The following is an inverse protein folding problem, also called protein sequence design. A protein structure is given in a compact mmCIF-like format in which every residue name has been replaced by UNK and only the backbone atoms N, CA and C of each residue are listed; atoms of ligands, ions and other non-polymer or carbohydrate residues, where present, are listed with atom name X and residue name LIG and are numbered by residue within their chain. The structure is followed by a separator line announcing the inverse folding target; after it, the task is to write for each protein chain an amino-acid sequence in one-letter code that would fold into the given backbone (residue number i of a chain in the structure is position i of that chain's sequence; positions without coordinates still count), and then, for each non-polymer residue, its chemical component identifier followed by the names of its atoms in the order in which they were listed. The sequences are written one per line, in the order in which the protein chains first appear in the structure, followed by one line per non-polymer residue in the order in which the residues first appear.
data_IF_917674809896
#
_entry.id   IF_917674809896
#
_cell.length_a   1.000
_cell.length_b   1.000
_cell.length_c   1.000
_cell.angle_alpha   90.00
_cell.angle_beta   90.00
_cell.angle_gamma   90.00
#
_symmetry.space_group_name_H-M   'P 1'
#
loop_
_entity.id
_entity.type
_entity.pdbx_description
1 polymer ?
#
# COMPACT_ATOMS: atom_id res chain seq x y z
N UNK A 1 -13.96 -15.62 11.72
CA UNK A 1 -14.87 -14.92 10.71
C UNK A 1 -14.62 -13.06 10.73
N UNK A 2 -14.37 -12.65 9.91
CA UNK A 2 -13.66 -11.52 10.41
C UNK A 2 -14.80 -10.80 10.54
N UNK A 3 -15.60 -9.90 11.09
CA UNK A 3 -16.38 -8.71 11.28
C UNK A 3 -15.91 -7.84 10.16
N UNK A 4 -17.32 -7.57 9.49
CA UNK A 4 -17.04 -6.51 8.46
C UNK A 4 -17.46 -5.38 9.20
N UNK A 5 -16.26 -4.73 9.34
CA UNK A 5 -16.46 -3.31 10.04
C UNK A 5 -16.78 -2.30 8.90
N UNK A 6 -17.81 -1.44 9.60
CA UNK A 6 -18.54 -0.33 8.66
C UNK A 6 -18.15 0.87 8.62
N UNK A 7 -17.08 0.80 7.87
CA UNK A 7 -15.97 2.01 7.45
C UNK A 7 -17.13 2.97 6.75
N UNK A 8 -17.27 4.37 7.20
CA UNK A 8 -17.56 5.49 5.99
C UNK A 8 -16.80 5.46 4.81
N UNK A 9 -17.69 5.83 3.78
CA UNK A 9 -17.19 5.51 2.24
C UNK A 9 -15.97 6.50 2.01
N UNK A 10 -16.43 7.39 3.05
CA UNK A 10 -14.84 8.64 2.81
C UNK A 10 -13.69 8.83 3.57
N UNK A 11 -13.67 7.47 4.38
CA UNK A 11 -12.61 7.21 5.00
C UNK A 11 -12.14 5.93 4.60
N UNK A 12 -10.47 5.82 4.56
CA UNK A 12 -9.68 4.82 4.59
C UNK A 12 -9.13 4.42 5.85
N UNK A 13 -9.01 2.37 6.12
CA UNK A 13 -7.95 2.23 6.94
C UNK A 13 -6.51 2.05 6.95
N UNK A 14 -6.14 3.17 7.81
CA UNK A 14 -4.48 2.82 7.36
C UNK A 14 -4.07 2.57 8.14
N UNK A 15 -4.49 1.56 9.25
CA UNK A 15 -3.93 0.56 10.42
C UNK A 15 -4.71 0.24 11.88
N UNK A 16 -4.15 -0.76 12.91
CA UNK A 16 -4.93 -0.22 13.84
C UNK A 16 -3.81 -0.10 15.35
N UNK A 17 -5.12 0.94 16.20
CA UNK A 17 -3.83 0.84 17.26
C UNK A 17 -3.76 -0.93 18.22
N UNK A 18 -2.23 -0.71 18.45
CA UNK A 18 -2.38 -2.25 19.24
C UNK A 18 -1.74 -1.87 20.58
N UNK A 19 -1.00 -1.40 21.19
CA UNK A 19 -0.79 -1.06 23.12
C UNK A 19 -0.14 0.14 23.06
N UNK A 20 -0.06 0.58 24.34
CA UNK A 20 0.53 2.05 25.28
C UNK A 20 1.93 1.12 24.93
N UNK A 21 2.91 2.76 24.72
CA UNK A 21 4.16 2.45 25.19
C UNK A 21 4.58 3.05 26.16
N UNK A 22 5.27 3.15 27.02
CA UNK A 22 5.94 4.17 28.02
C UNK A 22 4.50 4.62 28.52
N UNK A 23 4.93 5.92 29.46
CA UNK A 23 3.81 6.24 30.60
C UNK A 23 3.17 7.90 29.66
N UNK A 24 3.81 8.38 28.66
CA UNK A 24 3.54 9.24 28.11
C UNK A 24 2.11 9.54 27.39
N UNK A 25 1.44 8.28 27.13
CA UNK A 25 -0.02 8.43 26.22
C UNK A 25 0.63 7.87 24.76
N UNK A 26 2.27 7.48 24.30
CA UNK A 26 2.39 6.86 22.86
C UNK A 26 1.41 5.71 23.00
N UNK A 27 1.13 5.47 21.69
CA UNK A 27 0.68 4.05 21.23
C UNK A 27 1.45 3.61 20.09
N UNK A 28 1.36 1.76 20.11
CA UNK A 28 2.04 1.27 18.66
C UNK A 28 1.04 1.48 17.97
N UNK A 29 1.28 1.39 16.35
CA UNK A 29 0.54 1.44 15.23
C UNK A 29 0.81 0.00 14.57
N UNK A 30 -0.02 -0.57 14.24
CA UNK A 30 -0.22 -2.00 13.39
C UNK A 30 -0.29 -1.08 12.31
N UNK A 31 0.78 -0.26 11.40
CA UNK A 31 0.19 0.42 9.92
C UNK A 31 0.52 -0.39 8.73
N UNK A 32 -0.35 0.03 8.32
CA UNK A 32 -0.50 -1.00 6.64
C UNK A 32 0.29 0.13 5.58
N UNK A 33 0.82 1.24 5.56
CA UNK A 33 1.65 2.23 4.66
C UNK A 33 2.85 1.98 4.91
N UNK A 34 3.82 2.23 4.32
CA UNK A 34 4.98 1.91 4.41
C UNK A 34 5.66 3.75 4.58
N UNK A 35 5.26 4.29 4.23
CA UNK A 35 5.42 6.15 4.82
C UNK A 35 4.65 6.47 5.87
N UNK A 36 5.33 7.03 6.48
CA UNK A 36 4.48 8.10 7.84
C UNK A 36 4.33 9.09 7.39
N UNK A 37 4.45 9.64 6.19
CA UNK A 37 3.25 10.98 5.69
C UNK A 37 1.99 10.97 6.14
N UNK A 38 1.02 9.80 5.86
CA UNK A 38 -0.24 10.32 5.79
C UNK A 38 -0.71 10.32 7.68
N UNK A 39 0.27 9.97 8.53
CA UNK A 39 0.60 10.70 9.86
C UNK A 39 0.75 11.62 10.20
N UNK A 40 1.25 12.18 9.45
CA UNK A 40 1.65 13.77 9.64
C UNK A 40 0.66 14.55 9.41
N UNK A 41 -0.41 14.28 8.89
CA UNK A 41 -1.74 15.15 8.56
C UNK A 41 -2.46 15.61 10.34
N UNK A 42 -2.72 16.79 10.37
CA UNK A 42 -2.96 17.07 12.29
C UNK A 42 -3.93 16.24 12.58
N UNK A 43 -5.11 15.32 11.72
CA UNK A 43 -6.26 14.49 11.90
C UNK A 43 -6.29 13.25 11.49
N UNK A 44 -7.06 12.49 12.21
CA UNK A 44 -6.99 11.03 11.60
C UNK A 44 -8.53 10.80 12.74
N UNK A 45 -9.03 9.86 12.02
CA UNK A 45 -10.18 9.42 12.76
C UNK A 45 -10.04 7.66 13.30
N UNK A 46 -10.69 7.77 14.59
CA UNK A 46 -10.94 6.19 15.89
C UNK A 46 -11.88 5.46 15.35
N UNK A 47 -12.08 4.17 14.84
CA UNK A 47 -13.18 3.59 15.19
C UNK A 47 -12.90 2.69 15.88
N UNK A 48 -13.85 2.54 17.19
CA UNK A 48 -14.16 1.07 17.94
C UNK A 48 -15.33 0.36 17.69
N UNK A 49 -14.46 -0.76 16.96
CA UNK A 49 -15.72 -2.05 16.26
C UNK A 49 -16.88 -1.34 15.22
N UNK A 50 -18.25 -1.49 15.23
CA UNK A 50 -18.75 -0.44 14.48
C UNK A 50 -19.36 0.82 14.91
N UNK A 51 -19.09 1.16 15.72
CA UNK A 51 -19.28 2.57 16.22
C UNK A 51 -18.89 3.74 15.57
N UNK A 52 -19.87 4.70 15.42
CA UNK A 52 -19.12 6.09 14.34
C UNK A 52 -17.57 5.99 14.72
N UNK A 53 -16.50 6.91 13.59
CA UNK A 53 -15.80 7.07 13.66
C UNK A 53 -15.43 8.79 14.55
N UNK A 54 -14.31 8.70 15.05
CA UNK A 54 -14.61 10.04 16.14
C UNK A 54 -12.45 10.21 15.47
N UNK A 55 -13.37 11.69 15.69
CA UNK A 55 -12.09 13.02 14.87
C UNK A 55 -10.96 12.68 16.08
N UNK A 56 -9.68 12.46 16.05
CA UNK A 56 -8.46 12.33 16.63
C UNK A 56 -7.23 13.68 16.33
N UNK A 57 -6.45 14.62 17.25
CA UNK A 57 -5.17 15.06 16.59
C UNK A 57 -4.41 14.59 17.60
N UNK A 58 -3.16 14.50 16.29
CA UNK A 58 -2.09 13.87 16.38
C UNK A 58 -1.24 14.81 17.22
N UNK A 59 -0.68 14.36 18.31
CA UNK A 59 0.10 15.69 19.11
C UNK A 59 1.57 14.94 18.64
N UNK A 60 2.51 14.08 17.98
CA UNK A 60 3.15 13.32 18.13
C UNK A 60 3.46 11.98 17.15
N UNK A 61 4.30 11.62 16.12
CA UNK A 61 4.44 10.27 15.16
C UNK A 61 5.91 9.81 15.30
N UNK A 62 6.39 8.81 15.83
CA UNK A 62 7.99 8.58 15.39
C UNK A 62 8.38 7.37 15.42
N UNK A 63 9.38 6.59 14.73
CA UNK A 63 9.53 5.48 14.58
C UNK A 63 10.73 4.92 16.34
N UNK A 64 10.05 3.77 16.15
CA UNK A 64 10.60 2.95 17.50
C UNK A 64 10.84 1.33 17.05
N UNK A 65 12.05 0.93 16.91
CA UNK A 65 12.26 -0.42 16.33
C UNK A 65 11.00 -0.55 15.01
N UNK A 66 11.38 0.07 13.90
CA UNK A 66 10.76 -0.22 12.45
C UNK A 66 8.81 -0.43 13.09
N UNK A 67 8.78 0.07 14.16
CA UNK A 67 7.32 0.51 14.28
C UNK A 67 6.29 1.93 14.87
N UNK A 68 5.70 2.25 14.14
CA UNK A 68 5.59 4.03 14.30
C UNK A 68 4.85 4.00 15.71
N UNK A 69 4.87 5.25 16.24
CA UNK A 69 4.16 5.11 17.71
C UNK A 69 3.68 6.96 18.02
N UNK A 70 2.47 6.86 17.86
CA UNK A 70 1.75 8.07 17.97
C UNK A 70 1.41 7.99 19.20
N UNK A 71 1.37 9.74 19.70
CA UNK A 71 0.44 10.48 20.78
C UNK A 71 -0.29 11.04 20.67
N UNK A 72 -1.87 11.02 21.09
CA UNK A 72 -2.92 12.48 20.21
C UNK A 72 -3.03 12.76 21.52
N UNK A 73 -3.12 14.17 21.35
CA UNK A 73 -3.51 15.05 21.65
C UNK A 73 -4.37 14.83 23.23
N UNK A 74 -5.66 14.43 22.86
CA UNK A 74 -6.80 13.75 24.02
C UNK A 74 -6.30 12.42 24.81
N UNK A 75 -4.97 11.92 24.44
CA UNK A 75 -4.42 10.88 25.32
C UNK A 75 -3.45 10.93 25.79
N UNK A 76 -3.51 11.93 26.52
CA UNK A 76 -2.14 12.37 27.40
C UNK A 76 -0.67 11.93 27.80
N UNK A 77 -1.89 10.59 28.39
CA UNK A 77 -0.90 9.63 29.45
C UNK A 77 -1.37 8.09 29.25
N UNK A 78 -0.83 7.18 29.97
CA UNK A 78 -0.79 5.64 29.71
C UNK A 78 -2.10 5.20 29.82
N UNK A 79 -3.34 5.58 30.95
CA UNK A 79 -4.48 5.27 30.99
C UNK A 79 -5.51 5.49 29.76
N UNK A 80 -5.00 6.73 29.43
CA UNK A 80 -5.92 7.47 27.86
C UNK A 80 -5.54 6.70 26.73
N UNK A 81 -4.29 6.36 26.65
CA UNK A 81 -3.85 5.38 25.27
C UNK A 81 -4.71 3.97 25.54
N UNK A 82 -4.83 3.40 26.96
CA UNK A 82 -4.96 2.13 26.98
C UNK A 82 -6.77 2.04 26.55
N UNK A 83 -7.56 2.84 26.13
CA UNK A 83 -8.46 2.87 25.48
C UNK A 83 -8.79 3.18 24.71
N UNK A 84 -7.78 3.33 23.89
CA UNK A 84 -7.37 3.36 22.30
C UNK A 84 -7.24 2.02 21.69
N UNK A 85 -7.01 1.19 22.59
CA UNK A 85 -6.42 -0.21 22.36
C UNK A 85 -7.43 -1.18 21.44
N UNK A 86 -6.76 -1.62 19.97
CA UNK A 86 -7.45 -2.06 19.02
C UNK A 86 -8.67 -1.13 18.53
N UNK A 87 -8.82 -0.29 18.19
CA UNK A 87 -9.42 0.54 17.56
C UNK A 87 -8.32 1.19 16.06
N UNK A 88 -9.39 1.22 15.19
CA UNK A 88 -9.14 0.79 13.35
C UNK A 88 -8.60 2.21 13.66
N UNK A 89 -7.52 2.72 13.18
CA UNK A 89 -6.85 3.99 12.31
C UNK A 89 -7.31 4.05 11.33
N UNK A 90 -8.44 5.44 10.63
CA UNK A 90 -8.58 5.98 9.78
C UNK A 90 -8.53 7.38 9.22
N UNK A 91 -8.29 7.85 7.96
CA UNK A 91 -7.65 8.85 7.19
C UNK A 91 -9.04 9.27 6.52
N UNK A 92 -9.13 10.33 5.78
CA UNK A 92 -10.25 10.62 5.10
C UNK A 92 -9.26 10.04 3.49
N UNK A 93 -10.02 9.95 2.78
CA UNK A 93 -9.87 9.09 1.62
C UNK A 93 -9.20 10.46 0.23
N UNK A 94 -9.42 11.95 1.22
CA UNK A 94 -8.77 12.92 0.16
C UNK A 94 -7.88 13.53 0.75
N UNK A 95 -7.10 12.83 2.17
CA UNK A 95 -5.72 12.98 2.67
C UNK A 95 -4.87 11.79 1.94
N UNK A 96 -5.31 10.79 1.34
CA UNK A 96 -4.16 9.81 0.75
C UNK A 96 -3.55 10.93 -0.46
N UNK A 97 -2.30 10.72 -0.75
CA UNK A 97 -1.65 11.55 -1.89
C UNK A 97 -2.17 11.26 -3.09
N UNK A 98 -2.44 12.09 -4.04
CA UNK A 98 -3.20 12.17 -5.48
C UNK A 98 -1.89 11.53 -5.90
N UNK A 99 -2.85 10.34 -6.73
CA UNK A 99 -1.73 9.61 -7.63
C UNK A 99 -1.37 10.10 -8.95
N UNK A 100 -0.01 10.33 -8.98
CA UNK A 100 0.54 10.62 -10.21
C UNK A 100 0.31 10.13 -11.33
N UNK A 101 0.06 10.77 -12.61
CA UNK A 101 -0.72 9.94 -12.83
C UNK A 101 -0.16 8.68 -14.06
N UNK A 102 1.05 8.77 -13.67
CA UNK A 102 2.51 7.22 -13.52
C UNK A 102 2.09 6.59 -12.41
N UNK A 103 1.83 6.53 -11.37
CA UNK A 103 1.45 5.89 -10.24
C UNK A 103 0.19 5.01 -10.29
N UNK A 104 0.14 3.72 -10.90
CA UNK A 104 -0.43 2.77 -11.19
C UNK A 104 -0.35 1.82 -9.91
N UNK A 105 -1.39 1.66 -9.08
CA UNK A 105 -1.63 0.74 -8.12
C UNK A 105 -1.15 -0.47 -8.78
N UNK A 106 -0.33 -1.26 -7.74
CA UNK A 106 0.34 -2.87 -8.19
C UNK A 106 -0.64 -3.56 -8.31
N UNK A 107 -1.38 -3.39 -7.47
CA UNK A 107 -3.08 -4.74 -7.45
C UNK A 107 -3.59 -4.64 -8.46
N UNK A 108 -3.88 -3.65 -8.62
CA UNK A 108 -4.66 -3.04 -10.05
C UNK A 108 -3.84 -3.82 -11.82
N UNK A 109 -2.52 -4.03 -11.55
CA UNK A 109 -1.84 -4.60 -12.66
C UNK A 109 -2.07 -5.94 -12.28
N UNK A 110 -2.22 -6.96 -11.65
CA UNK A 110 -2.19 -8.23 -11.28
C UNK A 110 -3.23 -8.73 -12.03
N UNK A 111 -2.58 -9.31 -12.65
CA UNK A 111 -3.51 -10.27 -14.18
C UNK A 111 -3.51 -9.85 -15.37
N UNK A 112 -3.07 -8.38 -15.54
CA UNK A 112 -3.27 -7.85 -16.73
C UNK A 112 -2.41 -8.21 -17.75
N UNK A 113 -2.49 -8.25 -18.80
CA UNK A 113 -1.99 -8.91 -19.73
C UNK A 113 -0.85 -8.23 -20.42
N UNK A 114 0.54 -8.83 -20.49
CA UNK A 114 1.87 -8.37 -21.04
C UNK A 114 1.95 -8.55 -22.03
N UNK A 115 2.09 -7.73 -23.15
CA UNK A 115 2.61 -7.69 -24.85
C UNK A 115 3.39 -6.81 -25.01
N UNK A 116 4.22 -7.06 -26.12
CA UNK A 116 5.23 -6.59 -26.70
C UNK A 116 4.60 -5.34 -27.41
N UNK A 117 5.49 -4.14 -27.08
CA UNK A 117 4.95 -2.90 -27.40
C UNK A 117 5.15 -2.84 -29.40
N UNK A 118 6.07 -3.82 -29.57
CA UNK A 118 7.03 -3.32 -31.11
C UNK A 118 5.47 -4.38 -31.75
N UNK A 119 5.65 -5.61 -31.11
CA UNK A 119 4.73 -6.54 -32.02
C UNK A 119 3.30 -6.98 -32.17
N UNK A 120 2.70 -5.91 -30.58
CA UNK A 120 1.69 -6.38 -29.75
C UNK A 120 1.77 -8.23 -29.59
N UNK A 121 2.86 -8.57 -29.80
CA UNK A 121 2.37 -10.49 -29.22
C UNK A 121 2.33 -10.31 -27.62
N UNK A 122 1.00 -11.08 -27.54
CA UNK A 122 1.17 -11.06 -26.02
C UNK A 122 1.69 -12.50 -24.96
N UNK A 123 2.80 -12.02 -24.10
CA UNK A 123 3.92 -12.83 -23.69
C UNK A 123 3.15 -13.43 -22.30
N UNK A 124 2.43 -13.05 -21.82
CA UNK A 124 1.67 -14.09 -20.50
C UNK A 124 0.70 -12.64 -19.78
N UNK A 125 1.02 -12.59 -18.68
CA UNK A 125 0.38 -12.22 -17.29
C UNK A 125 1.21 -11.81 -16.41
N UNK A 126 0.77 -10.73 -15.99
CA UNK A 126 1.65 -10.14 -14.82
C UNK A 126 0.87 -10.72 -13.57
N UNK A 127 2.05 -11.62 -13.28
CA UNK A 127 1.39 -12.57 -11.81
C UNK A 127 1.91 -12.18 -10.36
N UNK A 128 3.00 -11.76 -10.20
CA UNK A 128 3.28 -10.66 -9.22
C UNK A 128 4.58 -9.66 -9.24
N UNK A 129 4.66 -8.87 -8.41
CA UNK A 129 5.43 -8.08 -8.36
C UNK A 129 6.80 -8.35 -7.12
N UNK A 130 7.65 -8.16 -7.29
CA UNK A 130 9.47 -9.01 -6.68
C UNK A 130 10.28 -7.48 -6.20
N UNK A 131 10.65 -7.12 -4.97
CA UNK A 131 11.27 -6.28 -4.97
C UNK A 131 12.59 -6.87 -3.96
N UNK A 132 13.70 -6.76 -5.30
CA UNK A 132 15.52 -7.40 -5.42
C UNK A 132 16.18 -6.32 -5.00
N UNK A 133 16.90 -6.34 -4.06
CA UNK A 133 17.96 -4.97 -4.05
C UNK A 133 17.66 -3.84 -4.43
N UNK A 134 16.57 -3.42 -3.96
CA UNK A 134 15.75 -1.55 -4.34
C UNK A 134 15.76 -1.87 -5.60
N UNK A 135 15.38 -2.85 -6.50
CA UNK A 135 14.74 -2.80 -7.67
C UNK A 135 13.74 -3.38 -7.81
N UNK A 136 12.51 -2.77 -8.13
CA UNK A 136 11.19 -3.73 -8.93
C UNK A 136 11.38 -4.32 -10.10
N UNK A 137 10.82 -6.28 -9.39
CA UNK A 137 10.94 -7.35 -10.75
C UNK A 137 9.66 -7.31 -10.92
N UNK A 138 9.40 -7.59 -12.13
CA UNK A 138 7.83 -7.76 -12.25
C UNK A 138 7.49 -9.54 -12.91
N UNK A 139 6.93 -10.13 -12.19
CA UNK A 139 7.00 -11.55 -12.96
C UNK A 139 5.72 -11.88 -13.60
N UNK A 140 6.46 -12.51 -14.60
CA UNK A 140 5.34 -12.07 -15.80
C UNK A 140 5.40 -14.22 -15.96
N UNK A 141 3.88 -14.48 -15.98
CA UNK A 141 3.63 -15.91 -16.35
C UNK A 141 3.24 -15.78 -17.56
N UNK A 142 3.99 -16.82 -18.34
CA UNK A 142 3.59 -17.38 -19.72
C UNK A 142 2.64 -18.43 -19.78
N UNK A 143 1.79 -18.42 -21.09
CA UNK A 143 0.65 -19.85 -20.73
C UNK A 143 1.20 -21.08 -20.95
N UNK A 144 2.18 -21.43 -20.83
CA UNK A 144 3.51 -22.70 -20.75
C UNK A 144 3.54 -22.77 -19.20
N UNK A 145 3.46 -21.71 -18.35
CA UNK A 145 3.63 -21.86 -17.32
C UNK A 145 5.05 -21.34 -16.89
N UNK A 146 6.10 -21.03 -17.96
CA UNK A 146 6.57 -20.10 -17.56
C UNK A 146 7.07 -18.87 -17.12
N UNK A 147 8.32 -18.70 -15.90
CA UNK A 147 7.75 -16.91 -15.39
C UNK A 147 9.33 -16.77 -16.20
N UNK A 148 8.60 -15.37 -16.29
CA UNK A 148 10.06 -14.30 -17.13
C UNK A 148 10.05 -12.88 -16.07
N UNK A 149 11.53 -12.72 -15.04
CA UNK A 149 10.98 -11.77 -15.02
C UNK A 149 11.69 -10.69 -15.36
N UNK A 150 11.01 -8.99 -15.12
CA UNK A 150 11.32 -8.04 -16.01
C UNK A 150 11.94 -7.15 -15.22
N UNK A 151 12.68 -6.42 -14.85
CA UNK A 151 12.71 -4.92 -14.07
C UNK A 151 11.93 -3.85 -14.41
N UNK A 152 11.07 -3.59 -13.42
CA UNK A 152 10.11 -2.71 -13.81
C UNK A 152 10.52 -0.64 -14.00
N UNK A 153 11.52 -0.53 -14.84
CA UNK A 153 12.14 0.68 -15.26
C UNK A 153 11.38 1.32 -16.70
N UNK A 154 11.41 2.20 -16.63
CA UNK A 154 11.16 3.35 -18.09
C UNK A 154 11.43 3.15 -19.09
N UNK A 155 12.44 2.46 -18.95
CA UNK A 155 12.93 2.06 -20.54
C UNK A 155 12.64 0.24 -20.81
N UNK A 156 12.05 -0.17 -20.47
CA UNK A 156 11.01 -1.61 -20.36
C UNK A 156 9.64 -1.47 -19.77
N UNK A 157 9.00 -0.33 -19.37
CA UNK A 157 7.73 -0.44 -19.43
C UNK A 157 7.15 1.12 -20.56
N UNK A 158 6.63 0.60 -21.37
CA UNK A 158 6.33 1.41 -22.49
C UNK A 158 4.88 1.98 -22.09
N UNK A 159 4.08 1.37 -21.65
CA UNK A 159 2.66 1.75 -21.11
C UNK A 159 1.83 0.82 -20.64
N UNK A 160 1.17 1.28 -19.37
CA UNK A 160 0.18 0.57 -18.90
C UNK A 160 -1.72 1.11 -19.15
N UNK A 161 -2.03 0.47 -19.35
CA UNK A 161 -3.41 0.34 -20.43
C UNK A 161 -4.72 -0.23 -19.43
N UNK A 162 -5.04 0.30 -18.25
CA UNK A 162 -5.61 -0.28 -16.75
C UNK A 162 -7.67 -0.54 -17.59
N UNK A 163 -7.87 0.72 -18.69
CA UNK A 163 -9.48 0.20 -19.24
C UNK A 163 -9.35 -0.82 -20.41
N UNK A 164 -8.12 -1.14 -20.82
CA UNK A 164 -8.18 -2.58 -21.98
C UNK A 164 -7.46 -3.62 -21.10
N UNK A 165 -6.83 -3.42 -20.26
CA UNK A 165 -6.21 -4.72 -19.18
C UNK A 165 -4.91 -5.21 -20.37
N UNK A 166 -3.94 -4.27 -20.35
CA UNK A 166 -2.89 -4.25 -21.18
C UNK A 166 -1.57 -3.56 -20.86
N UNK A 167 -0.52 -4.53 -20.38
CA UNK A 167 0.87 -4.00 -20.17
C UNK A 167 1.92 -3.92 -21.33
N UNK A 168 2.32 -2.88 -22.13
CA UNK A 168 2.81 -3.08 -23.09
C UNK A 168 4.41 -2.62 -22.67
N UNK A 169 5.50 -3.65 -22.86
CA UNK A 169 7.32 -3.86 -22.71
C UNK A 169 8.11 -3.60 -23.74
N UNK A 170 9.20 -3.03 -23.85
CA UNK A 170 10.21 -3.31 -24.27
C UNK A 170 11.52 -3.94 -23.89
N UNK A 171 11.42 -5.05 -23.65
CA UNK A 171 12.15 -5.85 -22.77
C UNK A 171 13.87 -6.12 -23.43
N UNK A 172 14.83 -6.09 -22.78
CA UNK A 172 16.39 -5.94 -23.88
C UNK A 172 16.41 -6.81 -24.30
N UNK A 173 17.29 -6.59 -25.58
CA UNK A 173 17.71 -7.53 -26.12
C UNK A 173 18.17 -9.19 -25.14
N UNK A 174 18.09 -10.30 -25.71
CA UNK A 174 18.74 -11.29 -25.01
C UNK A 174 17.78 -11.61 -23.89
N UNK A 175 16.59 -11.44 -22.99
CA UNK A 175 15.70 -11.51 -21.89
C UNK A 175 15.03 -12.47 -22.88
N UNK A 176 14.49 -12.13 -23.45
CA UNK A 176 13.01 -13.47 -24.31
C UNK A 176 14.00 -14.68 -24.40
N UNK A 177 15.06 -14.83 -25.21
CA UNK A 177 15.92 -16.03 -25.32
C UNK A 177 16.21 -16.90 -24.21
N UNK A 178 16.50 -16.18 -22.74
CA UNK A 178 16.52 -17.00 -21.77
C UNK A 178 15.12 -17.57 -21.42
N UNK A 179 13.97 -17.63 -21.74
CA UNK A 179 12.99 -17.98 -20.89
C UNK A 179 12.46 -18.81 -22.26
N UNK A 180 12.56 -18.46 -23.40
CA UNK A 180 11.84 -19.18 -24.52
C UNK A 180 12.38 -21.00 -24.56
#
# INVERSE_FOLDING_TARGET
MAEQRNIPADLVEIGTLARPHGIRGEIRVNYYADSLELLRGDVVYLQAGNKPPRKMEIDTVRMHQGTPLIRFVEAPDRTAAEFLRGQTLLIPESALPELDEDEVYLHDMLGLSVVLDATGQKLGVLDHVLFHGGQELWSILTPEGKEILLPAVPEFVADIDLDTEIIRITPPEGLLELYM
#
